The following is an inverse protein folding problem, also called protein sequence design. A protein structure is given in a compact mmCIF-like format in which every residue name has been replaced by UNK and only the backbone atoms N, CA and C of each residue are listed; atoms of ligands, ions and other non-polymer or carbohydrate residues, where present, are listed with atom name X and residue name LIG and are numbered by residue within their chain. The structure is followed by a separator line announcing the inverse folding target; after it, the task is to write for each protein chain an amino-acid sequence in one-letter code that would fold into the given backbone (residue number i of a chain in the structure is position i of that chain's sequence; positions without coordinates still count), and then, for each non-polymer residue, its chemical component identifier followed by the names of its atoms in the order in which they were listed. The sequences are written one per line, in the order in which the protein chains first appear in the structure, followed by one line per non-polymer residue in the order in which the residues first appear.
data_IF_560663671265
#
_entry.id   IF_560663671265
#
_cell.length_a   1.000
_cell.length_b   1.000
_cell.length_c   1.000
_cell.angle_alpha   90.00
_cell.angle_beta   90.00
_cell.angle_gamma   90.00
#
_symmetry.space_group_name_H-M   'P 1'
#
loop_
_entity.id
_entity.type
_entity.pdbx_description
1 polymer ?
#
# COMPACT_ATOMS: atom_id res chain seq x y z
N UNK A 1 -7.26 -4.72 11.21
CA UNK A 1 -7.39 -3.10 9.49
C UNK A 1 -6.85 -3.90 8.37
N UNK A 2 -5.68 -4.85 8.35
CA UNK A 2 -5.13 -5.17 7.02
C UNK A 2 -6.15 -6.00 6.46
N UNK A 3 -6.70 -6.62 6.62
CA UNK A 3 -7.73 -7.77 5.89
C UNK A 3 -8.83 -7.16 5.01
N UNK A 4 -9.23 -6.17 5.55
CA UNK A 4 -10.12 -5.39 4.95
C UNK A 4 -9.52 -4.79 3.94
N UNK A 5 -8.62 -4.71 3.57
CA UNK A 5 -7.97 -4.10 2.19
C UNK A 5 -7.29 -4.89 1.46
N UNK A 6 -7.24 -6.69 1.96
CA UNK A 6 -6.60 -7.32 0.91
C UNK A 6 -7.58 -7.83 -0.01
N UNK A 7 -6.97 -8.01 -1.48
CA UNK A 7 -7.14 -8.49 -2.72
C UNK A 7 -8.79 -7.62 -2.99
N UNK A 8 -8.62 -6.22 -2.57
CA UNK A 8 -9.61 -5.42 -2.67
C UNK A 8 -9.92 -4.18 -3.42
N UNK A 9 -10.74 -3.49 -4.38
CA UNK A 9 -10.41 -2.96 -5.11
C UNK A 9 -10.31 -1.28 -4.52
N UNK A 10 -10.27 -0.56 -4.84
CA UNK A 10 -9.71 1.02 -4.67
C UNK A 10 -10.77 1.67 -4.32
N UNK A 11 -12.11 1.43 -4.95
CA UNK A 11 -14.06 1.54 -4.64
C UNK A 11 -14.32 0.74 -3.44
N UNK A 12 -13.81 -0.24 -3.14
CA UNK A 12 -14.65 -1.30 -1.95
C UNK A 12 -14.55 -0.63 -0.45
N UNK A 13 -13.26 0.30 -0.62
CA UNK A 13 -12.72 0.54 1.26
C UNK A 13 -13.10 1.89 0.89
N UNK A 14 -12.47 3.02 2.58
CA UNK A 14 -12.34 3.94 2.43
C UNK A 14 -11.01 4.27 1.82
N UNK A 15 -10.56 5.44 1.61
CA UNK A 15 -8.82 5.82 1.24
C UNK A 15 -8.66 5.67 2.47
N UNK A 16 -7.47 4.40 2.09
CA UNK A 16 -5.96 3.99 3.04
C UNK A 16 -4.87 3.96 2.59
N UNK A 17 -3.34 3.95 2.62
CA UNK A 17 -2.44 3.48 2.20
C UNK A 17 -2.15 2.42 1.88
N UNK A 18 -2.66 1.36 2.68
CA UNK A 18 -3.10 -0.10 3.11
C UNK A 18 -3.58 -0.34 1.28
N UNK A 19 -4.58 0.11 0.62
CA UNK A 19 -5.07 -0.33 -1.11
C UNK A 19 -3.69 -0.05 -1.77
N UNK A 20 -3.21 1.29 -1.51
CA UNK A 20 -1.84 1.24 -2.76
C UNK A 20 -1.08 0.44 -2.25
N UNK A 21 -0.96 0.21 -1.05
CA UNK A 21 0.12 -1.21 -1.02
C UNK A 21 -0.38 -2.86 -1.92
N UNK A 22 -2.16 -2.61 -1.34
CA UNK A 22 -2.25 -3.78 -2.13
C UNK A 22 -2.53 -3.59 -4.07
N UNK A 23 -2.68 -2.91 -4.27
CA UNK A 23 -2.66 -2.49 -5.37
C UNK A 23 -1.27 -2.61 -6.39
N UNK A 24 -0.36 -1.82 -5.66
CA UNK A 24 1.20 -1.82 -5.70
C UNK A 24 1.39 -3.67 -5.71
N UNK A 25 1.10 -4.43 -4.75
CA UNK A 25 1.47 -5.68 -4.91
C UNK A 25 0.41 -6.51 -5.74
N UNK A 26 -0.75 -6.53 -5.79
CA UNK A 26 -1.51 -7.00 -7.39
C UNK A 26 -0.88 -7.10 -8.09
N UNK A 27 -0.21 -5.57 -8.85
CA UNK A 27 0.53 -5.45 -10.31
C UNK A 27 1.66 -6.11 -10.32
N UNK A 28 2.11 -5.78 -9.34
CA UNK A 28 3.87 -6.85 -9.37
C UNK A 28 2.84 -8.14 -10.26
N UNK A 29 2.50 -8.82 -9.51
CA UNK A 29 1.53 -10.57 -9.27
C UNK A 29 0.87 -10.73 -10.60
N UNK A 30 0.24 -9.51 -11.26
CA UNK A 30 -0.24 -9.81 -12.87
C UNK A 30 0.81 -9.34 -14.06
N UNK A 31 1.41 -8.13 -14.07
CA UNK A 31 2.45 -7.71 -14.94
C UNK A 31 3.86 -8.16 -14.78
N UNK A 32 4.60 -8.86 -13.14
CA UNK A 32 5.82 -9.59 -13.79
C UNK A 32 6.67 -7.80 -13.46
N UNK A 33 6.40 -7.02 -13.36
CA UNK A 33 7.57 -5.78 -13.25
C UNK A 33 7.34 -4.89 -11.77
N UNK A 34 8.28 -4.89 -11.61
CA UNK A 34 8.71 -4.11 -10.65
C UNK A 34 7.95 -2.50 -10.17
N UNK A 35 7.34 -2.57 -9.26
CA UNK A 35 6.20 -1.27 -8.99
C UNK A 35 7.46 0.02 -7.87
N UNK A 36 6.76 1.41 -7.67
CA UNK A 36 7.36 2.37 -7.09
C UNK A 36 6.61 3.17 -6.61
N UNK A 37 6.34 3.33 -5.27
CA UNK A 37 5.72 4.34 -3.90
C UNK A 37 6.43 5.26 -3.76
N UNK A 38 6.19 6.57 -4.41
CA UNK A 38 6.89 7.97 -3.64
C UNK A 38 5.65 8.43 -3.09
N UNK A 39 6.50 8.77 -1.72
CA UNK A 39 5.76 9.35 -0.79
C UNK A 39 6.33 11.28 -0.37
N UNK A 40 5.67 12.24 -1.06
CA UNK A 40 6.30 13.54 -1.31
C UNK A 40 5.69 14.10 -0.16
N UNK A 41 6.24 15.46 -0.02
CA UNK A 41 5.28 16.32 0.41
C UNK A 41 6.42 17.21 1.95
N UNK A 42 6.21 18.11 2.70
CA UNK A 42 7.47 18.80 3.37
C UNK A 42 7.58 17.99 4.40
N UNK A 43 8.83 18.80 5.68
CA UNK A 43 9.13 18.43 6.49
C UNK A 43 8.15 18.19 7.51
N UNK A 44 7.89 16.86 8.49
CA UNK A 44 6.89 16.58 9.41
C UNK A 44 5.37 16.47 8.66
N UNK A 45 5.11 16.70 7.56
CA UNK A 45 4.10 16.04 6.46
C UNK A 45 3.26 14.69 6.48
N UNK A 46 4.51 13.67 7.83
CA UNK A 46 4.01 12.38 8.26
C UNK A 46 4.33 11.28 7.27
N UNK A 47 5.01 11.61 6.36
CA UNK A 47 5.27 10.64 4.92
C UNK A 47 6.32 9.24 6.13
N UNK A 48 7.20 9.58 6.94
CA UNK A 48 7.93 8.50 7.80
C UNK A 48 6.42 7.79 8.27
N UNK A 49 5.61 8.18 9.05
CA UNK A 49 4.74 7.10 9.68
C UNK A 49 4.02 6.55 8.03
N UNK A 50 3.84 7.15 7.41
CA UNK A 50 2.91 6.17 5.76
C UNK A 50 3.19 5.11 5.47
N UNK A 51 4.87 5.35 5.74
CA UNK A 51 5.96 4.55 4.70
C UNK A 51 5.67 3.51 5.51
N UNK A 52 5.76 3.52 6.99
CA UNK A 52 5.74 2.34 7.82
C UNK A 52 4.29 1.79 7.99
N UNK A 53 3.23 2.53 7.44
CA UNK A 53 2.44 2.01 7.80
C UNK A 53 1.84 1.01 6.15
N UNK A 54 2.56 1.35 4.68
CA UNK A 54 2.75 0.95 3.89
C UNK A 54 3.50 -1.09 4.20
N UNK A 55 4.42 -0.51 4.86
CA UNK A 55 5.98 -1.52 5.16
C UNK A 55 4.69 -2.86 5.81
N UNK A 56 4.51 -2.68 6.84
CA UNK A 56 3.41 -3.72 7.88
C UNK A 56 2.39 -4.26 6.92
N UNK A 57 1.36 -3.35 6.39
CA UNK A 57 0.78 -3.93 5.38
C UNK A 57 1.55 -4.96 3.96
N UNK A 58 2.37 -4.71 3.61
CA UNK A 58 3.36 -5.51 3.06
C UNK A 58 3.87 -7.03 3.35
N UNK A 59 4.28 -7.04 4.69
CA UNK A 59 4.67 -7.93 5.32
C UNK A 59 3.48 -8.59 5.66
N UNK A 60 2.25 -8.02 5.84
CA UNK A 60 0.93 -9.01 6.18
C UNK A 60 0.41 -9.48 4.68
N UNK A 61 0.56 -8.90 3.25
CA UNK A 61 0.21 -9.72 2.04
C UNK A 61 1.03 -10.65 1.85
N UNK A 62 2.34 -10.39 1.69
CA UNK A 62 3.83 -11.24 2.18
C UNK A 62 3.85 -12.87 2.82
N UNK A 63 2.67 -12.89 3.76
CA UNK A 63 2.55 -14.30 4.71
C UNK A 63 1.57 -15.19 3.80
#
# INVERSE_FOLDING_TARGET
YHAKYNYKSRSDNSPHIYTVGDSAYQDVLHHEEPQHILFAGESNSGKTTNVLHLVKHLIYLGK
#
